data_IF_353950416679
#
_entry.id   IF_353950416679
#
_cell.length_a   1.000
_cell.length_b   1.000
_cell.length_c   1.000
_cell.angle_alpha   90.00
_cell.angle_beta   90.00
_cell.angle_gamma   90.00
#
_symmetry.space_group_name_H-M   'P 1'
#
loop_
_entity.id
_entity.type
_entity.pdbx_description
1 polymer ?
#
# COMPACT_ATOMS: atom_id res chain seq x y z
N UNK A 1 16.30 32.70 -50.85
CA UNK A 1 16.45 32.31 -50.07
C UNK A 1 15.36 31.29 -49.32
N UNK A 2 15.28 30.14 -49.76
CA UNK A 2 14.31 29.30 -48.84
C UNK A 2 14.72 28.60 -47.66
N UNK A 3 14.35 28.95 -46.31
CA UNK A 3 14.22 28.62 -45.20
C UNK A 3 13.84 27.00 -45.72
N UNK A 4 14.13 26.20 -45.19
CA UNK A 4 13.20 24.64 -45.06
C UNK A 4 13.09 24.28 -43.71
N UNK A 5 11.62 24.62 -43.02
CA UNK A 5 11.68 24.21 -41.80
C UNK A 5 12.01 22.20 -41.73
N UNK A 6 13.24 22.15 -41.04
CA UNK A 6 12.81 20.59 -40.17
C UNK A 6 11.80 20.40 -39.47
N UNK A 7 10.90 19.50 -39.76
CA UNK A 7 10.12 19.25 -38.46
C UNK A 7 10.86 18.01 -37.90
N UNK A 8 11.78 17.79 -37.04
CA UNK A 8 11.88 16.99 -36.15
C UNK A 8 10.57 15.73 -36.09
N UNK A 9 10.70 14.83 -36.65
CA UNK A 9 9.35 13.86 -35.99
C UNK A 9 9.64 13.62 -34.71
N UNK A 10 8.96 13.78 -33.63
CA UNK A 10 9.49 13.53 -32.52
C UNK A 10 8.99 12.19 -32.46
N UNK A 11 9.63 11.18 -32.14
CA UNK A 11 8.97 9.58 -31.86
C UNK A 11 8.71 9.63 -30.91
N UNK A 12 7.17 10.20 -30.11
CA UNK A 12 6.36 9.78 -28.92
C UNK A 12 6.95 8.28 -28.35
N UNK A 13 7.63 7.95 -27.70
CA UNK A 13 7.56 6.83 -27.61
C UNK A 13 6.54 6.40 -26.54
N UNK A 14 5.46 5.46 -26.56
CA UNK A 14 4.25 5.57 -26.21
C UNK A 14 5.30 4.51 -24.86
N UNK A 15 5.27 4.82 -23.67
CA UNK A 15 6.19 4.35 -22.66
C UNK A 15 4.48 3.35 -22.27
N UNK A 16 4.99 1.85 -22.46
CA UNK A 16 3.70 1.09 -22.45
C UNK A 16 3.75 0.85 -20.18
N UNK A 17 4.16 1.70 -19.74
CA UNK A 17 3.32 1.44 -18.42
C UNK A 17 2.05 0.70 -18.00
N UNK A 18 2.11 -0.29 -17.33
CA UNK A 18 0.62 -0.54 -16.79
C UNK A 18 0.08 0.66 -15.91
N UNK A 19 -1.35 1.32 -16.78
CA UNK A 19 -1.69 2.27 -15.47
C UNK A 19 -2.48 1.76 -14.90
N UNK A 20 -2.22 2.30 -13.84
CA UNK A 20 -3.29 1.75 -12.52
C UNK A 20 -4.32 3.22 -12.45
N UNK A 21 -5.69 2.82 -13.36
CA UNK A 21 -6.81 3.22 -12.98
C UNK A 21 -7.81 2.88 -12.10
N UNK A 22 -8.36 3.46 -11.13
CA UNK A 22 -8.91 3.11 -10.32
C UNK A 22 -10.18 4.51 -10.35
N UNK A 23 -11.43 4.12 -9.45
CA UNK A 23 -12.94 5.37 -10.15
C UNK A 23 -12.88 6.47 -8.72
N UNK A 24 -11.36 6.38 -7.56
CA UNK A 24 -10.83 7.58 -6.91
C UNK A 24 -9.41 7.51 -7.00
N UNK A 25 -9.11 9.07 -7.62
CA UNK A 25 -7.53 9.06 -7.11
C UNK A 25 -6.88 8.36 -5.79
N UNK A 26 -7.37 8.42 -4.75
CA UNK A 26 -6.90 7.54 -3.82
C UNK A 26 -6.23 6.21 -3.81
N UNK A 27 -7.20 5.67 -4.32
CA UNK A 27 -7.21 4.17 -4.68
C UNK A 27 -6.29 3.86 -5.82
N UNK A 28 -6.27 4.64 -7.05
CA UNK A 28 -5.20 5.18 -8.24
C UNK A 28 -3.77 5.15 -7.66
N UNK A 29 -3.18 5.80 -6.78
CA UNK A 29 -2.30 6.51 -6.24
C UNK A 29 -1.51 4.87 -5.17
N UNK A 30 -2.31 4.40 -4.87
CA UNK A 30 -2.03 3.63 -3.85
C UNK A 30 -1.82 2.29 -4.42
N UNK A 31 -2.66 1.56 -5.77
CA UNK A 31 -2.13 1.01 -6.77
C UNK A 31 -0.61 1.12 -7.20
N UNK A 32 -0.66 2.31 -7.76
CA UNK A 32 0.77 2.45 -8.55
C UNK A 32 1.75 2.63 -8.13
N UNK A 33 1.31 3.38 -6.15
CA UNK A 33 2.77 3.29 -5.44
C UNK A 33 3.33 1.97 -4.64
N UNK A 34 2.20 1.02 -4.72
CA UNK A 34 2.58 -0.37 -4.72
C UNK A 34 3.60 -1.30 -5.77
N UNK A 35 2.63 -0.87 -6.79
CA UNK A 35 3.55 -0.90 -8.25
C UNK A 35 5.37 -0.35 -8.17
N UNK A 36 5.21 0.65 -7.66
CA UNK A 36 5.96 1.58 -7.72
C UNK A 36 7.31 0.84 -6.48
N UNK A 37 6.84 0.80 -5.20
CA UNK A 37 7.38 -0.35 -4.38
C UNK A 37 8.05 -1.33 -4.80
N UNK A 38 7.02 -2.50 -5.25
CA UNK A 38 7.51 -3.61 -5.60
C UNK A 38 8.94 -3.48 -6.54
N UNK A 39 9.00 -2.93 -7.72
CA UNK A 39 9.93 -2.41 -8.76
C UNK A 39 11.01 -2.43 -7.66
N UNK A 40 10.97 -1.45 -7.29
CA UNK A 40 12.18 -0.52 -6.54
C UNK A 40 12.56 -1.50 -5.60
N UNK A 41 11.75 -3.06 -4.95
CA UNK A 41 12.24 -3.43 -3.88
C UNK A 41 13.20 -4.73 -4.57
N UNK A 42 12.49 -5.14 -5.77
CA UNK A 42 13.01 -6.52 -6.26
C UNK A 42 14.60 -5.89 -6.74
N UNK A 43 15.40 -4.85 -7.06
CA UNK A 43 16.69 -4.18 -7.41
C UNK A 43 17.25 -4.33 -5.67
N UNK A 44 16.81 -4.52 -4.72
CA UNK A 44 17.40 -4.72 -3.30
C UNK A 44 17.98 -5.89 -2.96
N UNK A 45 19.18 -6.09 -2.76
CA UNK A 45 19.33 -7.32 -2.07
C UNK A 45 19.12 -7.48 -0.78
N UNK A 46 18.62 -8.88 -0.75
CA UNK A 46 17.87 -9.21 0.42
C UNK A 46 19.55 -9.54 1.86
N UNK A 47 18.92 -8.70 2.83
CA UNK A 47 19.75 -9.04 4.00
C UNK A 47 19.65 -9.81 5.24
N UNK A 48 20.33 -10.63 5.23
CA UNK A 48 20.01 -11.66 6.46
C UNK A 48 19.21 -11.43 7.80
N UNK A 49 19.88 -9.89 8.19
CA UNK A 49 19.17 -9.11 9.45
C UNK A 49 18.88 -8.04 8.98
N UNK A 50 17.40 -7.37 9.68
CA UNK A 50 17.35 -5.73 9.97
C UNK A 50 18.10 -5.50 10.73
N UNK A 51 18.93 -4.17 10.73
CA UNK A 51 19.26 -2.86 10.99
C UNK A 51 18.08 -2.17 12.24
N UNK A 52 18.40 -1.75 12.95
CA UNK A 52 17.88 -0.92 13.81
C UNK A 52 17.54 0.42 12.62
N UNK A 53 18.03 1.15 11.44
CA UNK A 53 17.62 2.17 10.87
C UNK A 53 16.83 1.68 10.28
N UNK A 54 16.27 0.35 9.69
CA UNK A 54 15.28 -0.02 9.10
C UNK A 54 13.75 -0.03 9.72
N UNK A 55 14.00 0.26 10.62
CA UNK A 55 12.79 0.75 11.21
C UNK A 55 12.29 2.15 11.59
N UNK A 56 13.22 2.87 11.19
CA UNK A 56 13.54 4.63 10.86
C UNK A 56 13.02 4.87 9.16
N UNK A 57 13.65 3.96 8.37
CA UNK A 57 14.04 3.88 6.85
C UNK A 57 12.54 4.42 6.82
N UNK A 58 12.68 5.06 4.92
CA UNK A 58 11.64 5.21 4.16
C UNK A 58 12.23 5.69 2.82
N UNK A 59 10.88 5.22 1.71
CA UNK A 59 11.23 5.60 0.36
C UNK A 59 10.29 6.63 0.19
N UNK A 60 10.23 7.69 -0.43
CA UNK A 60 9.09 8.47 -0.96
C UNK A 60 9.67 9.23 -2.37
N UNK A 61 8.15 9.18 -3.33
CA UNK A 61 8.28 9.63 -4.41
C UNK A 61 7.20 10.56 -4.84
N UNK A 62 7.44 11.68 -5.52
CA UNK A 62 6.65 12.80 -6.08
C UNK A 62 6.36 12.52 -7.32
N UNK A 63 5.63 12.39 -8.13
CA UNK A 63 4.99 12.48 -9.20
C UNK A 63 4.81 14.15 -9.42
N UNK A 64 4.94 14.68 -10.57
CA UNK A 64 4.62 16.22 -11.50
C UNK A 64 4.41 15.50 -12.51
N UNK A 65 3.22 15.10 -12.93
CA UNK A 65 2.78 15.23 -14.82
C UNK A 65 2.39 16.74 -14.86
N UNK A 66 2.82 17.04 -16.08
CA UNK A 66 2.35 18.51 -16.81
C UNK A 66 1.52 17.66 -18.09
N UNK A 67 0.44 17.53 -18.02
CA UNK A 67 -0.34 17.32 -19.31
C UNK A 67 -0.36 16.01 -20.18
N UNK A 68 -0.35 15.03 -18.78
CA UNK A 68 -0.47 13.60 -19.22
C UNK A 68 -1.21 13.09 -18.49
N UNK A 69 -2.04 12.18 -19.17
CA UNK A 69 -3.70 11.15 -18.07
C UNK A 69 -3.88 11.66 -17.26
N UNK A 70 -5.08 12.68 -17.69
CA UNK A 70 -5.70 13.30 -16.60
C UNK A 70 -7.11 12.50 -15.96
N UNK A 71 -7.92 11.89 -16.82
CA UNK A 71 -8.50 11.30 -16.33
C UNK A 71 -8.99 10.12 -15.07
N UNK A 72 -7.84 9.58 -14.56
CA UNK A 72 -8.19 8.89 -13.49
C UNK A 72 -6.79 8.68 -12.64
N UNK A 73 -5.75 9.55 -12.52
CA UNK A 73 -4.56 9.89 -12.28
C UNK A 73 -4.33 11.10 -11.90
N UNK A 74 -4.56 11.32 -10.64
CA UNK A 74 -3.94 13.14 -10.46
C UNK A 74 -2.22 13.45 -11.33
N UNK A 75 -2.71 14.22 -11.13
CA UNK A 75 -1.53 15.21 -12.08
C UNK A 75 -0.06 15.13 -11.09
N UNK A 76 -0.68 15.48 -10.01
CA UNK A 76 0.41 15.70 -8.54
C UNK A 76 -0.31 14.58 -7.73
N UNK A 77 0.76 14.02 -6.97
CA UNK A 77 0.69 12.95 -6.16
C UNK A 77 2.01 13.41 -5.50
N UNK A 78 2.07 12.47 -4.20
CA UNK A 78 3.01 11.72 -3.74
C UNK A 78 3.24 10.26 -2.81
N UNK A 79 3.89 9.49 -3.03
CA UNK A 79 3.73 8.41 -2.30
C UNK A 79 5.09 8.32 -0.92
N UNK A 80 4.78 7.73 -0.18
CA UNK A 80 5.67 7.36 0.82
C UNK A 80 5.45 5.64 1.46
N UNK A 81 6.36 5.48 1.38
CA UNK A 81 6.21 3.94 2.28
C UNK A 81 7.63 3.73 3.45
N UNK A 82 6.93 3.48 4.77
CA UNK A 82 7.81 3.49 5.80
C UNK A 82 8.05 2.15 5.66
N UNK A 83 9.50 2.07 6.66
CA UNK A 83 10.00 0.74 6.87
C UNK A 83 10.01 -0.15 5.92
N UNK A 84 9.59 0.00 4.27
CA UNK A 84 9.77 -1.09 3.11
C UNK A 84 10.48 -2.46 3.74
N UNK A 85 11.66 -2.81 4.31
CA UNK A 85 12.26 -3.69 5.11
C UNK A 85 11.67 -4.49 5.84
N UNK A 86 11.10 -3.89 6.75
CA UNK A 86 10.32 -4.44 7.94
C UNK A 86 9.54 -4.97 7.24
N UNK A 87 8.42 -4.16 6.77
CA UNK A 87 7.40 -4.81 6.24
C UNK A 87 7.26 -5.88 5.26
N UNK A 88 8.47 -5.98 4.03
CA UNK A 88 9.02 -7.03 3.05
C UNK A 88 9.16 -8.43 4.49
N UNK A 89 9.98 -8.12 5.35
CA UNK A 89 10.70 -8.99 6.16
C UNK A 89 9.25 -9.66 7.03
N UNK A 90 8.44 -8.57 7.61
CA UNK A 90 6.88 -9.22 7.89
C UNK A 90 6.06 -10.12 7.11
N UNK A 91 5.81 -9.58 5.35
CA UNK A 91 5.43 -10.83 4.64
C UNK A 91 5.98 -11.79 4.33
N UNK A 92 7.28 -11.70 4.05
CA UNK A 92 7.74 -12.93 4.57
C UNK A 92 7.53 -14.08 5.62
N UNK A 93 7.40 -13.47 6.61
CA UNK A 93 7.21 -14.30 8.16
C UNK A 93 5.76 -14.91 8.38
N UNK A 94 4.86 -14.04 7.21
CA UNK A 94 3.56 -14.37 7.21
C UNK A 94 2.97 -15.42 5.90
N UNK A 95 3.96 -15.94 5.66
CA UNK A 95 3.93 -16.69 3.98
C UNK A 95 2.86 -15.60 3.02
N UNK A 96 3.44 -14.44 3.48
CA UNK A 96 2.66 -13.50 1.69
C UNK A 96 3.65 -13.32 0.98
N UNK A 97 3.48 -14.10 -0.13
CA UNK A 97 3.79 -14.32 -1.37
C UNK A 97 3.91 -12.69 -2.11
N UNK A 98 5.42 -12.33 -2.45
CA UNK A 98 5.41 -11.12 -2.95
C UNK A 98 4.60 -10.55 -4.19
N UNK A 99 4.50 -11.60 -5.63
CA UNK A 99 3.50 -11.77 -6.42
C UNK A 99 1.89 -11.56 -6.59
N UNK A 100 1.93 -12.42 -5.27
CA UNK A 100 0.18 -12.21 -4.80
C UNK A 100 -0.01 -11.06 -4.02
N UNK A 101 1.35 -10.41 -3.35
CA UNK A 101 0.55 -9.03 -2.66
C UNK A 101 0.48 -8.21 -3.76
N UNK A 102 2.03 -8.02 -4.65
CA UNK A 102 1.41 -6.97 -5.52
C UNK A 102 0.35 -6.81 -6.51
N UNK A 103 -0.04 -8.41 -7.11
CA UNK A 103 -1.01 -8.57 -8.40
C UNK A 103 -2.83 -8.33 -7.17
N UNK A 104 -2.63 -8.26 -5.94
CA UNK A 104 -4.08 -8.38 -5.27
C UNK A 104 -4.24 -6.74 -5.19
N UNK A 105 -3.30 -5.96 -5.08
CA UNK A 105 -3.45 -4.33 -5.38
C UNK A 105 -3.24 -4.01 -6.55
N UNK A 106 -3.25 -4.59 -7.80
CA UNK A 106 -2.73 -3.65 -8.90
C UNK A 106 -3.54 -4.93 -9.69
N UNK A 107 -3.71 -5.49 -10.02
CA UNK A 107 -5.32 -6.11 -10.64
C UNK A 107 -6.26 -5.57 -11.15
N UNK A 108 -6.86 -5.23 -10.14
CA UNK A 108 -8.49 -4.54 -10.51
C UNK A 108 -8.38 -3.86 -8.96
N UNK A 109 -8.68 -2.48 -8.66
CA UNK A 109 -8.93 -1.29 -7.89
C UNK A 109 -9.57 -2.05 -6.68
N UNK A 110 -9.04 -1.99 -5.15
CA UNK A 110 -9.78 -2.53 -4.06
C UNK A 110 -11.28 -1.98 -3.96
N UNK A 111 -12.01 -2.13 -3.00
CA UNK A 111 -13.62 -1.67 -3.13
C UNK A 111 -13.01 -1.41 -1.60
N UNK A 112 -14.40 -0.06 -1.32
CA UNK A 112 -14.35 0.08 -0.08
C UNK A 112 -15.47 -1.19 0.51
N UNK A 113 -15.30 -1.75 1.90
CA UNK A 113 -16.01 -2.13 2.67
C UNK A 113 -17.13 -1.45 2.82
N UNK A 114 -18.24 -2.32 2.53
CA UNK A 114 -19.42 -2.02 3.19
C UNK A 114 -19.85 -1.61 4.12
N UNK A 115 -19.47 -2.67 5.06
CA UNK A 115 -19.50 -2.59 7.13
C UNK A 115 -18.77 -1.09 7.29
N UNK A 116 -19.88 0.26 7.76
CA UNK A 116 -18.90 0.97 8.61
C UNK A 116 -19.19 0.80 9.58
N UNK A 117 -17.36 0.36 10.31
CA UNK A 117 -17.19 0.38 11.67
C UNK A 117 -18.06 1.88 12.57
N UNK A 118 -18.13 1.30 13.96
CA UNK A 118 -18.41 2.39 15.15
C UNK A 118 -17.38 3.58 14.94
N UNK A 119 -16.17 2.94 14.44
CA UNK A 119 -14.65 4.12 14.33
C UNK A 119 -14.98 5.07 13.32
N UNK A 120 -15.91 4.81 12.41
CA UNK A 120 -15.64 5.57 10.89
C UNK A 120 -14.29 5.08 9.82
N UNK A 121 -13.78 4.68 10.43
CA UNK A 121 -12.43 3.71 9.71
C UNK A 121 -13.09 3.55 8.45
N UNK A 122 -12.51 4.14 7.32
CA UNK A 122 -13.00 3.39 5.95
C UNK A 122 -11.51 2.08 5.54
N UNK A 123 -12.22 0.97 5.62
CA UNK A 123 -11.41 -0.13 4.93
C UNK A 123 -11.72 -0.32 3.45
N UNK A 124 -10.31 -0.72 2.82
CA UNK A 124 -10.73 -0.91 0.93
C UNK A 124 -9.96 -2.05 1.57
N UNK A 125 -10.79 -3.25 0.59
CA UNK A 125 -10.72 -4.84 0.69
C UNK A 125 -10.04 -5.30 -0.70
N UNK A 126 -8.76 -5.36 -1.17
CA UNK A 126 -8.67 -6.07 -2.42
C UNK A 126 -9.56 -6.87 -3.19
N UNK A 127 -9.67 -7.26 -4.50
CA UNK A 127 -10.42 -8.06 -5.15
C UNK A 127 -10.81 -9.04 -4.96
N UNK A 128 -9.47 -9.72 -4.27
CA UNK A 128 -9.62 -11.29 -4.28
C UNK A 128 -9.81 -11.63 -2.82
N UNK A 129 -9.94 -9.94 -1.51
CA UNK A 129 -10.46 -10.09 -0.50
C UNK A 129 -9.59 -10.76 0.48
N UNK A 130 -7.93 -10.74 -0.12
CA UNK A 130 -6.78 -11.37 0.53
C UNK A 130 -6.18 -10.41 1.91
N UNK A 131 -6.19 -9.02 1.48
CA UNK A 131 -5.71 -7.78 2.14
C UNK A 131 -7.07 -6.80 2.45
N UNK A 132 -6.42 -6.51 3.49
CA UNK A 132 -7.62 -4.71 3.53
C UNK A 132 -6.48 -3.22 3.91
N UNK A 133 -6.74 -2.88 3.34
CA UNK A 133 -5.89 -1.56 3.70
C UNK A 133 -7.05 0.00 4.75
N UNK A 134 -6.64 -0.64 5.77
CA UNK A 134 -7.45 0.96 6.72
C UNK A 134 -6.76 2.18 6.55
N UNK A 135 -7.67 3.16 6.61
CA UNK A 135 -7.22 4.67 6.72
C UNK A 135 -6.88 4.66 8.30
N UNK A 136 -5.46 4.61 8.59
CA UNK A 136 -5.42 5.55 10.01
C UNK A 136 -4.93 6.86 10.03
N UNK A 137 -4.85 7.56 11.51
CA UNK A 137 -4.32 8.68 11.65
C UNK A 137 -2.63 8.90 11.85
N UNK A 138 -2.63 10.43 11.78
CA UNK A 138 -1.42 10.21 11.96
C UNK A 138 -0.69 9.78 13.36
N UNK A 139 -1.70 10.13 14.36
CA UNK A 139 -1.43 9.36 15.63
C UNK A 139 -1.02 7.45 15.75
N UNK A 140 -1.95 7.00 14.77
CA UNK A 140 -1.65 5.77 14.84
C UNK A 140 -0.27 5.53 14.22
N UNK A 141 -0.24 6.28 13.13
CA UNK A 141 1.17 6.06 12.56
C UNK A 141 2.39 6.13 13.41
N UNK A 142 2.35 7.27 14.53
CA UNK A 142 3.07 7.00 15.39
C UNK A 142 3.29 6.10 16.63
N UNK A 143 2.53 5.45 17.22
CA UNK A 143 2.00 4.44 17.72
C UNK A 143 2.92 3.24 16.91
N UNK A 144 2.48 3.21 15.67
CA UNK A 144 2.61 1.66 15.00
C UNK A 144 4.38 1.74 14.57
N UNK A 145 5.17 3.04 14.53
CA UNK A 145 6.44 3.60 14.71
C UNK A 145 6.94 3.07 16.04
N UNK A 146 6.18 3.33 17.26
CA UNK A 146 6.79 3.18 18.57
C UNK A 146 7.29 1.44 18.52
N UNK A 147 5.81 0.63 18.44
CA UNK A 147 5.73 -0.42 18.86
C UNK A 147 6.07 -1.73 17.56
N UNK A 148 6.92 -1.05 15.99
CA UNK A 148 7.23 -1.78 15.13
C UNK A 148 8.29 -2.73 15.31
N UNK A 149 9.27 -2.17 16.41
CA UNK A 149 10.57 -3.24 16.75
C UNK A 149 9.80 -4.50 17.48
N UNK A 150 8.91 -4.26 18.56
CA UNK A 150 8.19 -4.91 19.65
C UNK A 150 8.03 -5.92 18.97
N UNK A 151 6.94 -5.76 17.73
CA UNK A 151 5.95 -6.30 17.25
C UNK A 151 6.78 -7.02 16.23
N UNK A 152 7.81 -6.71 15.80
CA UNK A 152 8.73 -7.66 14.83
C UNK A 152 9.08 -8.99 15.33
N UNK A 153 9.98 -8.34 16.60
CA UNK A 153 10.74 -9.64 17.73
C UNK A 153 9.45 -10.51 17.88
N UNK A 154 8.05 -10.15 18.69
CA UNK A 154 7.02 -10.69 18.74
C UNK A 154 6.82 -11.89 17.54
N UNK A 155 7.09 -11.03 16.15
CA UNK A 155 6.53 -12.08 14.97
C UNK A 155 7.31 -13.56 15.08
N UNK A 156 8.51 -12.92 14.90
CA UNK A 156 10.06 -13.69 15.12
C UNK A 156 9.87 -14.73 15.83
N UNK A 157 9.61 -14.53 16.92
CA UNK A 157 10.00 -15.34 18.29
C UNK A 157 8.58 -16.42 18.01
N UNK A 158 7.22 -16.03 17.75
CA UNK A 158 5.73 -16.65 17.33
C UNK A 158 5.51 -17.36 15.99
N UNK A 159 7.14 -17.82 15.13
CA UNK A 159 7.02 -18.11 13.86
C UNK A 159 5.72 -17.10 13.09
N UNK A 160 5.33 -16.19 12.67
CA UNK A 160 4.16 -15.50 12.23
C UNK A 160 2.99 -16.14 13.00
N UNK A 161 2.96 -17.05 14.01
CA UNK A 161 1.80 -17.65 14.13
C UNK A 161 1.07 -16.43 15.33
N UNK A 162 0.25 -15.97 15.15
CA UNK A 162 -0.51 -14.83 16.21
C UNK A 162 -1.90 -14.41 16.09
N UNK A 163 -2.76 -14.24 17.21
CA UNK A 163 -4.39 -13.78 16.48
C UNK A 163 -4.21 -11.96 16.05
N UNK A 164 -2.86 -10.90 16.58
CA UNK A 164 -2.99 -10.01 16.72
C UNK A 164 -3.03 -9.71 14.83
N UNK A 165 -3.45 -8.60 14.59
CA UNK A 165 -3.29 -8.03 12.98
C UNK A 165 -1.88 -7.71 12.23
N UNK A 166 -1.82 -8.45 11.31
CA UNK A 166 -0.64 -9.37 10.38
C UNK A 166 -0.79 -7.67 9.54
N UNK A 167 0.19 -7.05 9.84
CA UNK A 167 0.77 -5.95 9.51
C UNK A 167 1.95 -6.06 8.33
N UNK A 168 1.64 -5.49 6.65
CA UNK A 168 2.33 -5.85 5.84
C UNK A 168 2.69 -4.84 4.69
N UNK A 169 2.22 -3.73 4.99
CA UNK A 169 2.38 -2.49 4.67
C UNK A 169 1.91 -1.04 5.29
N UNK A 170 2.92 0.23 5.55
CA UNK A 170 2.51 1.26 5.75
C UNK A 170 2.40 2.43 4.31
N UNK A 171 1.94 2.82 4.61
CA UNK A 171 1.95 3.96 3.63
C UNK A 171 1.68 5.37 3.58
N UNK A 172 1.96 6.51 3.21
CA UNK A 172 1.22 7.49 3.18
C UNK A 172 1.50 8.32 1.79
N UNK A 173 -0.31 8.71 1.23
CA UNK A 173 -0.36 9.57 -0.06
C UNK A 173 -0.73 10.37 0.22
N UNK A 174 -0.67 11.63 -0.46
CA UNK A 174 -0.70 12.79 -0.89
C UNK A 174 -1.44 13.17 -2.16
N UNK A 175 -2.85 13.11 -2.24
CA UNK A 175 -3.36 13.67 -3.36
C UNK A 175 -4.00 15.03 -2.92
N UNK A 176 -4.48 15.68 -4.13
CA UNK A 176 -4.74 17.09 -3.94
C UNK A 176 -4.32 17.80 -2.77
N UNK A 177 -3.07 17.81 -2.13
CA UNK A 177 -2.65 18.28 -1.11
C UNK A 177 -3.39 17.65 0.14
N UNK A 178 -4.06 16.59 0.00
CA UNK A 178 -4.57 16.03 1.10
C UNK A 178 -3.66 14.55 1.69
N UNK A 179 -3.13 14.84 3.05
CA UNK A 179 -2.69 13.42 2.96
C UNK A 179 -3.60 12.39 3.31
N UNK A 180 -3.25 10.96 3.38
CA UNK A 180 -3.82 9.61 4.18
C UNK A 180 -2.99 9.16 4.28
N UNK A 181 -3.35 8.32 5.19
CA UNK A 181 -2.27 6.91 5.86
C UNK A 181 -3.19 6.19 5.71
N UNK A 182 -2.02 4.87 5.20
CA UNK A 182 -2.51 3.73 4.72
C UNK A 182 -2.06 2.92 5.59
N UNK A 183 -2.74 1.55 6.39
CA UNK A 183 -2.23 0.91 7.15
C UNK A 183 -2.74 -0.57 6.04
N UNK A 184 -1.92 -1.49 5.49
CA UNK A 184 -2.41 -2.64 4.96
C UNK A 184 -1.86 -3.48 5.90
N UNK A 185 -3.28 -4.95 6.46
CA UNK A 185 -2.74 -5.96 6.84
C UNK A 185 -3.82 -7.34 6.63
N UNK A 186 -3.50 -8.42 6.44
CA UNK A 186 -4.40 -9.84 6.41
C UNK A 186 -5.66 -9.72 6.45
N UNK A 187 -6.27 -10.14 5.56
CA UNK A 187 -8.03 -9.52 5.96
C UNK A 187 -8.17 -11.44 6.77
N UNK A 188 -8.83 -10.79 8.10
CA UNK A 188 -9.23 -11.94 9.16
C UNK A 188 -10.14 -12.96 8.53
N UNK A 189 -10.63 -12.78 7.73
CA UNK A 189 -12.23 -13.44 6.95
C UNK A 189 -11.70 -14.30 5.30
N UNK A 190 -11.80 -15.18 5.64
CA UNK A 190 -11.64 -16.07 4.38
C UNK A 190 -12.28 -15.35 2.98
N UNK A 191 -11.29 -15.25 1.78
CA UNK A 191 -11.84 -14.75 1.21
C UNK A 191 -12.32 -15.64 0.39
N UNK A 192 -12.42 -17.21 0.89
CA UNK A 192 -13.43 -18.48 -0.27
C UNK A 192 -14.53 -18.43 0.56
N UNK A 193 -14.96 -18.13 1.46
CA UNK A 193 -16.36 -18.53 2.38
C UNK A 193 -17.51 -17.42 2.58
N UNK A 194 -18.55 -17.28 2.78
CA UNK A 194 -19.34 -16.54 2.78
C UNK A 194 -19.68 -16.47 4.80
N UNK A 195 -19.28 -15.05 5.40
CA UNK A 195 -19.71 -14.57 5.94
C UNK A 195 -20.84 -14.33 6.49
N UNK A 196 -22.12 -15.15 7.16
CA UNK A 196 -23.07 -14.84 7.93
C UNK A 196 -23.38 -13.81 9.14
N UNK A 197 -22.12 -13.37 10.01
CA UNK A 197 -22.42 -12.82 10.72
C UNK A 197 -21.24 -12.48 11.48
N UNK A 198 -20.88 -10.91 12.06
CA UNK A 198 -20.04 -10.51 12.07
C UNK A 198 -20.05 -9.66 13.93
N UNK A 199 -19.25 -10.06 14.69
CA UNK A 199 -19.18 -9.86 16.07
C UNK A 199 -17.70 -8.96 16.33
N UNK A 200 -18.07 -7.63 17.01
CA UNK A 200 -16.87 -6.63 17.42
C UNK A 200 -17.08 -7.81 18.88
N UNK A 201 -16.01 -7.97 19.50
CA UNK A 201 -16.20 -8.22 20.97
C UNK A 201 -15.64 -7.25 21.45
N UNK A 202 -16.15 -6.47 22.65
CA UNK A 202 -15.00 -5.61 24.24
C UNK A 202 -15.64 -6.18 25.31
N UNK A 203 -14.48 -6.40 25.83
CA UNK A 203 -15.00 -7.09 27.27
C UNK A 203 -15.59 -5.64 28.46
N UNK A 204 -15.77 -4.69 27.60
CA UNK A 204 -16.84 -3.37 28.47
C UNK A 204 -17.56 -3.68 28.52
N UNK A 205 -18.44 -3.92 29.74
CA UNK A 205 -20.03 -3.80 30.01
C UNK A 205 -19.79 -2.14 30.35
N UNK A 206 -20.60 -1.22 29.58
CA UNK A 206 -20.76 0.22 29.67
C UNK A 206 -22.16 0.06 30.66
#
# INVERSE_FOLDING_TARGET
MATVSKHKKVRIMKQKLKLFRANEPLKSVLMWGINYSFSALNHVKQRALLLKDDFKAYMKVKVNNHHFNKENMPSRFKFKEYCPMVFKSLRDRFGVDKMDYWDSFTRHQPLWDSTRGKSGSKFLVTYNRQFVAKTISSEEVEQMHQMLEEYYSYIVKGHGQTLLPQFLGLYRLTVNDQESYILVMRNVFSPRLAIHKKYDLKVTIC
#
